data_IF_815359314056
#
_entry.id   IF_815359314056
#
_cell.length_a   1.000
_cell.length_b   1.000
_cell.length_c   1.000
_cell.angle_alpha   90.00
_cell.angle_beta   90.00
_cell.angle_gamma   90.00
#
_symmetry.space_group_name_H-M   'P 1'
#
loop_
_entity.id
_entity.type
_entity.pdbx_description
1 polymer ?
#
# COMPACT_ATOMS: atom_id res chain seq x y z
N UNK A 1 0.09 18.33 17.89
CA UNK A 1 -0.92 19.30 17.19
C UNK A 1 -0.43 19.43 15.70
N UNK A 2 -1.06 18.57 14.62
CA UNK A 2 -0.71 19.00 13.16
C UNK A 2 -2.46 18.74 12.91
N UNK A 3 -2.54 19.73 12.05
CA UNK A 3 -4.12 19.78 11.12
C UNK A 3 -4.50 18.71 10.75
N UNK A 4 -6.16 18.29 10.50
CA UNK A 4 -6.84 17.00 10.26
C UNK A 4 -5.81 16.63 8.68
N UNK A 5 -5.34 17.74 7.90
CA UNK A 5 -5.12 17.02 6.74
C UNK A 5 -4.04 16.69 6.77
N UNK A 6 -2.86 16.51 7.46
CA UNK A 6 -1.53 15.87 7.54
C UNK A 6 -0.65 15.91 8.63
N UNK A 7 -1.39 15.03 9.54
CA UNK A 7 -0.51 14.30 10.98
C UNK A 7 0.70 13.39 10.54
N UNK A 8 1.21 13.22 9.67
CA UNK A 8 2.36 12.15 8.91
C UNK A 8 3.49 12.82 9.82
N UNK A 9 4.65 12.07 10.34
CA UNK A 9 5.99 12.23 10.79
C UNK A 9 6.68 12.75 9.35
N UNK A 10 7.13 13.51 9.41
CA UNK A 10 8.63 13.86 8.68
C UNK A 10 9.26 12.37 8.58
N UNK A 11 10.10 11.99 7.39
CA UNK A 11 11.03 10.97 6.90
C UNK A 11 12.03 10.93 6.40
N UNK A 12 13.29 10.98 7.47
CA UNK A 12 14.55 11.71 6.90
C UNK A 12 15.50 9.77 6.63
N UNK A 13 16.22 9.73 5.36
CA UNK A 13 16.74 8.62 5.21
C UNK A 13 17.73 9.11 4.81
N UNK A 14 19.19 8.98 5.17
CA UNK A 14 20.52 9.09 4.72
C UNK A 14 20.85 10.72 4.85
N UNK A 15 19.85 11.58 5.96
CA UNK A 15 19.73 12.97 5.89
C UNK A 15 19.23 13.80 5.24
N UNK A 16 18.14 13.57 4.03
CA UNK A 16 17.14 13.62 3.17
C UNK A 16 15.58 13.18 3.04
N UNK A 17 14.55 14.16 2.89
CA UNK A 17 12.92 13.94 3.46
C UNK A 17 12.78 13.15 1.95
N UNK A 18 12.59 11.60 2.42
CA UNK A 18 12.25 10.68 1.51
C UNK A 18 11.10 9.79 1.82
N UNK A 19 10.44 8.79 1.27
CA UNK A 19 9.70 8.08 2.16
C UNK A 19 10.42 6.34 2.81
N UNK A 20 9.70 6.41 3.55
CA UNK A 20 9.90 4.43 4.27
C UNK A 20 9.48 3.24 2.88
N UNK A 21 8.35 3.37 2.67
CA UNK A 21 7.85 2.22 1.62
C UNK A 21 8.80 2.30 0.12
N UNK A 22 9.63 3.53 -0.32
CA UNK A 22 10.63 3.01 -0.93
C UNK A 22 11.85 2.66 -1.14
N UNK A 23 11.75 2.14 0.51
CA UNK A 23 12.82 1.41 0.98
C UNK A 23 13.04 -0.16 1.28
N UNK A 24 14.17 -0.94 0.51
CA UNK A 24 14.05 -2.39 1.23
C UNK A 24 14.26 -2.61 2.79
N UNK A 25 13.78 -2.95 3.59
CA UNK A 25 13.97 -3.52 5.05
C UNK A 25 15.26 -3.76 5.66
N UNK A 26 16.08 -4.37 4.38
CA UNK A 26 17.31 -5.50 4.73
C UNK A 26 18.12 -4.23 4.60
N UNK A 27 17.83 -3.22 4.02
CA UNK A 27 19.06 -1.71 3.82
C UNK A 27 19.15 -1.13 4.79
N UNK A 28 17.96 -1.71 6.00
CA UNK A 28 17.79 -0.02 7.15
C UNK A 28 19.04 -1.28 8.22
N UNK A 29 20.05 -0.14 8.59
CA UNK A 29 20.87 -0.01 9.34
C UNK A 29 19.77 0.31 11.38
N UNK A 30 19.38 1.37 11.33
CA UNK A 30 18.40 1.80 12.12
C UNK A 30 17.24 2.72 12.01
N UNK A 31 16.60 2.74 12.81
CA UNK A 31 15.23 3.66 12.83
C UNK A 31 15.49 4.52 13.95
N UNK A 32 15.77 6.17 14.27
CA UNK A 32 15.30 6.49 15.34
C UNK A 32 13.96 7.96 15.09
N UNK A 33 13.65 7.76 16.00
CA UNK A 33 11.98 8.94 16.07
C UNK A 33 12.24 10.20 17.19
N UNK A 34 12.23 11.25 16.42
CA UNK A 34 12.46 12.48 17.49
C UNK A 34 11.19 12.59 17.46
N UNK A 35 10.56 13.01 18.64
CA UNK A 35 9.18 13.09 19.49
C UNK A 35 9.02 14.24 19.79
N UNK A 36 9.94 14.99 20.04
CA UNK A 36 10.03 16.62 20.90
C UNK A 36 10.43 17.52 19.71
N UNK A 37 9.79 18.67 20.43
CA UNK A 37 10.00 19.83 19.69
C UNK A 37 11.35 19.94 19.21
N UNK A 38 12.38 20.05 20.73
CA UNK A 38 13.88 20.93 20.51
C UNK A 38 14.03 19.88 19.72
N UNK A 39 14.54 18.19 19.49
CA UNK A 39 15.12 17.29 18.61
C UNK A 39 14.75 17.65 16.97
N UNK A 40 13.68 18.15 16.89
CA UNK A 40 13.10 18.25 15.36
C UNK A 40 13.24 19.47 15.39
N UNK A 41 13.84 20.53 15.76
CA UNK A 41 13.79 22.17 15.35
C UNK A 41 14.92 22.18 13.91
N UNK A 42 15.56 21.30 14.01
CA UNK A 42 16.69 21.63 12.90
C UNK A 42 16.31 21.16 11.40
N UNK A 43 14.94 20.55 11.34
CA UNK A 43 14.41 20.09 10.14
C UNK A 43 12.95 20.88 9.77
N UNK A 44 12.73 21.97 10.52
CA UNK A 44 11.72 23.22 10.07
C UNK A 44 10.34 22.94 10.47
N UNK A 45 9.55 23.89 10.18
CA UNK A 45 7.85 23.49 10.34
C UNK A 45 7.59 22.46 10.24
N UNK A 46 8.20 21.71 8.83
CA UNK A 46 7.02 20.44 8.80
C UNK A 46 7.49 19.28 9.49
N UNK A 47 8.41 19.40 10.31
CA UNK A 47 8.68 18.39 11.46
C UNK A 47 7.72 18.45 12.80
N UNK A 48 7.02 19.56 12.25
CA UNK A 48 6.00 19.71 13.64
C UNK A 48 5.14 18.43 14.30
N UNK A 49 5.07 17.29 13.70
CA UNK A 49 4.57 16.25 13.71
C UNK A 49 5.42 15.28 14.17
N UNK A 50 6.80 15.40 14.04
CA UNK A 50 7.81 14.86 14.45
C UNK A 50 8.74 14.36 13.33
N UNK A 51 9.98 13.57 13.44
CA UNK A 51 10.79 13.26 12.77
C UNK A 51 11.08 11.51 13.21
N UNK A 52 10.99 10.65 12.12
CA UNK A 52 11.39 9.76 11.65
C UNK A 52 13.11 9.51 10.37
N UNK A 53 14.02 9.35 11.31
CA UNK A 53 15.14 9.37 10.88
C UNK A 53 15.52 7.74 10.90
N UNK A 54 15.88 7.64 9.67
CA UNK A 54 16.56 5.94 8.67
C UNK A 54 17.23 6.38 8.33
N UNK A 55 18.40 5.25 9.15
CA UNK A 55 20.04 5.31 8.13
C UNK A 55 20.61 3.77 7.58
N UNK A 56 20.74 3.95 6.74
CA UNK A 56 21.04 2.94 5.63
C UNK A 56 22.40 1.94 6.05
N UNK A 57 22.41 0.72 6.29
CA UNK A 57 24.00 -0.20 6.02
C UNK A 57 24.25 0.51 5.03
N UNK A 58 26.28 0.75 5.10
CA UNK A 58 27.31 1.09 4.91
C UNK A 58 28.19 -0.03 4.87
N UNK A 59 28.89 -0.09 4.00
CA UNK A 59 30.34 -0.34 3.80
C UNK A 59 30.98 -0.62 5.35
N UNK A 60 31.52 -2.16 5.03
CA UNK A 60 32.49 -1.90 6.25
C UNK A 60 33.83 -2.72 5.98
N UNK A 61 35.11 -2.04 6.49
CA UNK A 61 36.47 -2.20 6.33
C UNK A 61 36.31 -4.02 6.61
N UNK A 62 37.40 -4.78 4.97
CA UNK A 62 37.53 -6.39 5.64
C UNK A 62 37.53 -6.84 3.98
N UNK A 63 37.42 -7.95 4.07
CA UNK A 63 37.04 -8.91 2.76
C UNK A 63 35.65 -8.51 2.45
N UNK A 64 35.21 -8.91 1.41
CA UNK A 64 34.13 -8.77 0.78
C UNK A 64 32.95 -9.93 1.18
N UNK A 65 31.60 -9.21 1.50
CA UNK A 65 30.90 -10.59 2.46
C UNK A 65 29.62 -10.23 1.38
N UNK A 66 29.21 -11.47 0.83
CA UNK A 66 27.44 -11.51 -0.04
C UNK A 66 26.79 -12.31 1.51
N UNK A 67 25.58 -11.41 1.07
CA UNK A 67 24.69 -11.84 2.15
C UNK A 67 23.46 -12.20 1.21
N UNK A 68 22.54 -13.35 1.29
CA UNK A 68 21.29 -13.44 0.60
C UNK A 68 20.11 -14.10 1.99
N UNK A 69 19.26 -13.07 1.47
CA UNK A 69 17.78 -13.17 2.55
C UNK A 69 16.59 -13.61 2.12
N UNK A 70 15.77 -14.33 2.32
CA UNK A 70 14.61 -14.89 1.64
C UNK A 70 13.64 -15.10 2.52
N UNK A 71 12.10 -13.92 2.73
CA UNK A 71 11.17 -14.37 3.58
C UNK A 71 10.24 -14.99 2.89
N UNK A 72 9.33 -15.87 2.94
CA UNK A 72 7.85 -16.28 2.48
C UNK A 72 6.93 -16.29 3.74
N UNK A 73 5.73 -15.77 2.85
CA UNK A 73 4.89 -16.03 4.12
C UNK A 73 3.09 -15.68 3.67
N UNK A 74 2.38 -16.15 4.21
CA UNK A 74 0.74 -15.62 3.72
C UNK A 74 0.28 -14.76 4.46
N UNK A 75 -0.05 -14.12 4.10
CA UNK A 75 -1.05 -12.77 4.70
C UNK A 75 -2.67 -12.90 4.73
N UNK A 76 -3.33 -13.29 5.63
CA UNK A 76 -5.15 -13.12 5.87
C UNK A 76 -5.94 -12.13 6.81
N UNK A 77 -6.85 -11.84 6.31
CA UNK A 77 -7.55 -10.77 7.49
C UNK A 77 -7.44 -11.88 9.15
N UNK A 78 -7.01 -10.43 9.47
CA UNK A 78 -7.05 -11.32 11.32
C UNK A 78 -8.21 -11.77 11.81
N UNK A 79 -9.22 -10.50 11.12
CA UNK A 79 -10.68 -10.67 11.96
C UNK A 79 -11.22 -9.98 10.65
N UNK A 80 -12.62 -10.40 10.59
CA UNK A 80 -13.52 -9.55 9.64
C UNK A 80 -14.56 -9.63 10.72
N UNK A 81 -15.51 -8.43 10.45
CA UNK A 81 -17.01 -8.21 10.98
C UNK A 81 -17.73 -9.66 10.87
N UNK A 82 -18.92 -9.82 11.65
CA UNK A 82 -19.78 -11.12 11.56
C UNK A 82 -21.02 -10.18 11.36
N UNK A 83 -21.56 -10.93 9.97
CA UNK A 83 -22.83 -9.89 9.61
C UNK A 83 -23.53 -10.66 10.19
N UNK A 84 -25.22 -10.43 10.05
CA UNK A 84 -26.60 -11.25 10.20
C UNK A 84 -26.66 -12.14 9.12
N UNK A 85 -27.28 -13.43 9.33
CA UNK A 85 -27.95 -14.14 7.99
C UNK A 85 -29.15 -13.58 7.82
N UNK A 86 -29.58 -13.84 6.67
CA UNK A 86 -30.98 -13.19 5.81
C UNK A 86 -32.12 -13.81 6.86
N UNK A 87 -32.28 -14.70 7.02
CA UNK A 87 -32.99 -15.28 7.97
C UNK A 87 -32.99 -14.76 9.80
N UNK A 88 -31.81 -14.00 10.02
CA UNK A 88 -31.66 -13.15 11.74
C UNK A 88 -32.24 -12.40 10.78
N UNK A 89 -31.97 -11.24 9.77
CA UNK A 89 -32.15 -10.12 9.31
C UNK A 89 -33.59 -9.82 9.13
N UNK A 90 -34.16 -11.38 8.84
CA UNK A 90 -35.45 -10.79 8.70
C UNK A 90 -36.80 -11.10 9.98
N UNK A 91 -35.75 -11.91 10.99
CA UNK A 91 -36.66 -12.42 12.22
C UNK A 91 -36.71 -10.55 12.72
N UNK A 92 -34.69 -10.00 12.97
CA UNK A 92 -34.99 -8.77 13.50
C UNK A 92 -35.81 -7.85 13.40
N UNK A 93 -36.15 -7.65 11.31
CA UNK A 93 -36.93 -6.62 10.76
C UNK A 93 -38.40 -6.97 11.26
N UNK A 94 -38.87 -8.06 11.38
CA UNK A 94 -40.07 -8.61 11.98
C UNK A 94 -40.39 -7.71 13.98
N UNK A 95 -39.01 -8.06 14.24
CA UNK A 95 -39.22 -7.72 15.86
C UNK A 95 -39.09 -5.74 15.60
N UNK A 96 -38.23 -5.31 14.82
CA UNK A 96 -38.72 -4.21 15.10
C UNK A 96 -39.58 -3.14 14.26
N UNK A 97 -40.04 -3.94 13.43
CA UNK A 97 -41.75 -3.88 12.67
C UNK A 97 -43.30 -3.76 14.02
N UNK A 98 -42.67 -4.79 14.99
CA UNK A 98 -43.85 -5.09 15.81
C UNK A 98 -43.27 -4.56 17.07
N UNK A 99 -42.17 -3.97 17.35
CA UNK A 99 -42.36 -2.72 18.38
C UNK A 99 -42.50 -1.14 17.90
N UNK A 100 -42.42 -1.01 16.83
CA UNK A 100 -42.91 0.32 16.13
C UNK A 100 -44.63 -0.06 15.84
N UNK A 101 -45.12 -1.09 16.36
CA UNK A 101 -46.82 -1.29 16.13
C UNK A 101 -47.52 -1.80 14.81
N UNK A 102 -46.32 -2.13 13.76
CA UNK A 102 -46.66 -2.33 12.62
C UNK A 102 -46.49 -4.08 12.55
N UNK A 103 -47.49 -4.64 11.44
CA UNK A 103 -47.06 -5.96 10.56
C UNK A 103 -45.72 -6.51 10.23
N UNK A 104 -45.64 -7.70 10.88
CA UNK A 104 -44.53 -8.30 10.15
C UNK A 104 -44.17 -8.71 8.93
N UNK A 105 -43.08 -7.93 8.14
CA UNK A 105 -42.42 -7.66 6.93
C UNK A 105 -42.31 -9.50 6.18
N UNK A 106 -41.68 -10.21 6.94
CA UNK A 106 -41.92 -11.46 6.73
C UNK A 106 -42.33 -12.94 7.25
N UNK A 107 -42.96 -13.67 6.72
CA UNK A 107 -43.91 -14.68 6.88
C UNK A 107 -42.74 -15.79 7.69
N UNK A 108 -43.11 -16.66 8.74
CA UNK A 108 -42.57 -17.85 9.58
C UNK A 108 -41.94 -18.85 8.18
N UNK A 109 -42.61 -19.40 7.18
CA UNK A 109 -41.88 -19.42 5.94
C UNK A 109 -41.04 -19.14 5.12
N UNK A 110 -41.26 -17.52 5.04
CA UNK A 110 -40.27 -17.20 4.06
C UNK A 110 -38.83 -17.14 4.89
N UNK A 111 -38.95 -17.05 6.54
CA UNK A 111 -37.77 -16.90 7.40
C UNK A 111 -37.12 -18.08 7.02
N UNK A 112 -37.70 -19.29 6.73
CA UNK A 112 -37.40 -20.87 6.83
C UNK A 112 -36.68 -21.32 5.83
N UNK A 113 -37.34 -20.90 4.70
CA UNK A 113 -36.73 -20.66 3.33
C UNK A 113 -35.00 -19.83 3.24
N UNK A 114 -35.19 -18.50 3.71
CA UNK A 114 -33.82 -18.25 3.97
C UNK A 114 -32.65 -19.12 4.68
N UNK A 115 -33.36 -19.74 5.80
CA UNK A 115 -32.50 -20.46 6.53
C UNK A 115 -32.01 -21.68 6.44
N UNK A 116 -32.97 -22.31 5.56
CA UNK A 116 -32.56 -23.63 5.19
C UNK A 116 -31.79 -24.12 3.72
N UNK A 117 -31.91 -22.66 3.12
CA UNK A 117 -31.26 -22.31 1.65
C UNK A 117 -32.35 -23.14 0.80
N UNK A 118 -33.38 -23.60 0.44
CA UNK A 118 -34.47 -24.52 0.03
C UNK A 118 -34.58 -23.59 -1.63
N UNK A 119 -34.33 -22.72 -1.46
CA UNK A 119 -34.51 -21.78 -2.59
C UNK A 119 -33.63 -20.45 -2.57
N UNK A 120 -32.60 -20.84 -3.09
CA UNK A 120 -31.31 -19.68 -2.79
C UNK A 120 -31.19 -18.78 -3.74
N UNK A 121 -32.44 -18.63 -4.50
CA UNK A 121 -32.15 -17.66 -5.59
C UNK A 121 -33.27 -16.62 -5.59
N UNK A 122 -34.61 -17.19 -4.75
CA UNK A 122 -35.73 -16.23 -4.33
C UNK A 122 -35.68 -16.01 -2.97
N UNK A 123 -34.95 -16.53 -2.11
CA UNK A 123 -34.42 -16.28 -0.72
C UNK A 123 -32.85 -16.89 -0.39
N UNK A 124 -32.48 -15.80 -1.39
CA UNK A 124 -31.03 -15.91 -0.30
C UNK A 124 -30.30 -15.30 0.49
N UNK A 125 -29.15 -15.89 0.74
CA UNK A 125 -28.36 -15.96 2.53
C UNK A 125 -26.82 -15.97 1.90
N UNK A 126 -26.41 -14.73 1.29
CA UNK A 126 -25.38 -14.25 0.67
C UNK A 126 -24.42 -13.61 1.39
N UNK A 127 -22.79 -14.47 1.78
CA UNK A 127 -21.95 -13.96 2.40
C UNK A 127 -21.31 -13.27 1.26
N UNK A 128 -21.23 -11.72 1.51
CA UNK A 128 -20.34 -11.01 0.67
C UNK A 128 -19.10 -10.65 0.89
N UNK A 129 -18.68 -11.33 1.95
CA UNK A 129 -17.35 -10.96 2.20
C UNK A 129 -16.60 -12.69 1.79
N UNK A 130 -17.32 -13.46 1.92
CA UNK A 130 -16.42 -14.95 1.36
C UNK A 130 -16.33 -14.80 0.24
N UNK A 131 -17.20 -13.78 -0.52
CA UNK A 131 -16.83 -13.73 -2.35
C UNK A 131 -15.87 -12.70 -2.53
N UNK A 132 -15.80 -11.76 -1.69
CA UNK A 132 -14.44 -10.28 -1.66
C UNK A 132 -13.08 -11.59 -1.72
N UNK A 133 -13.28 -11.68 -0.20
CA UNK A 133 -11.76 -12.03 0.06
C UNK A 133 -11.68 -13.17 -0.35
N UNK A 134 -9.96 -13.49 -0.49
CA UNK A 134 -9.38 -14.65 -1.01
C UNK A 134 -8.62 -15.39 0.62
N UNK A 135 -8.40 -16.66 0.84
CA UNK A 135 -8.13 -17.30 1.72
C UNK A 135 -7.12 -16.59 2.72
N UNK A 136 -6.05 -16.24 1.42
CA UNK A 136 -4.52 -15.36 1.80
C UNK A 136 -3.95 -15.21 0.44
N UNK A 137 -3.08 -13.92 0.74
CA UNK A 137 -2.15 -13.63 -0.18
C UNK A 137 -1.01 -13.96 0.01
N UNK A 138 -0.31 -14.30 -1.22
CA UNK A 138 0.88 -14.98 -0.61
C UNK A 138 1.90 -13.86 -0.78
N UNK A 139 3.01 -13.93 -0.46
CA UNK A 139 4.36 -12.91 0.07
C UNK A 139 5.78 -13.07 -0.14
N UNK A 140 6.40 -12.83 -0.68
CA UNK A 140 7.67 -13.34 -0.76
C UNK A 140 8.93 -12.04 -1.02
N UNK A 141 9.88 -11.71 -0.20
CA UNK A 141 10.98 -11.16 0.13
C UNK A 141 12.40 -12.04 -0.46
N UNK A 142 12.77 -11.14 -1.08
CA UNK A 142 14.58 -11.59 -1.54
C UNK A 142 15.14 -10.12 -1.70
N UNK A 143 16.82 -10.78 -0.57
CA UNK A 143 17.49 -9.54 -0.73
C UNK A 143 19.15 -10.35 -1.00
N UNK A 144 19.63 -9.52 -2.02
CA UNK A 144 20.86 -9.98 -1.96
C UNK A 144 21.69 -8.67 -1.73
N UNK A 145 22.95 -8.77 -0.90
CA UNK A 145 23.24 -7.53 -0.51
C UNK A 145 24.98 -8.29 -0.39
N UNK A 146 26.13 -7.22 -0.99
CA UNK A 146 27.51 -6.82 -0.96
C UNK A 146 27.92 -6.19 -0.61
N UNK A 147 29.43 -6.16 0.91
CA UNK A 147 29.71 -5.49 1.60
C UNK A 147 31.03 -5.65 1.77
N UNK A 148 31.92 -4.89 1.33
CA UNK A 148 33.84 -4.81 1.71
C UNK A 148 34.36 -3.66 1.82
N UNK A 149 35.54 -3.45 1.70
CA UNK A 149 36.41 -2.63 1.46
C UNK A 149 37.67 -2.30 2.70
N UNK A 150 38.44 -1.26 2.48
CA UNK A 150 39.95 -0.96 3.00
C UNK A 150 39.00 -0.07 4.21
N UNK A 151 40.11 0.58 4.93
CA UNK A 151 39.74 2.11 5.45
C UNK A 151 39.99 3.00 5.08
N UNK A 152 40.37 2.88 3.21
CA UNK A 152 40.04 4.27 2.35
C UNK A 152 38.95 4.17 1.79
N UNK A 153 38.33 3.00 1.41
CA UNK A 153 36.87 2.75 0.27
C UNK A 153 36.28 1.82 1.16
N UNK A 154 35.08 2.43 1.30
CA UNK A 154 34.32 0.97 2.04
C UNK A 154 32.91 1.20 0.92
N UNK A 155 32.04 0.12 0.61
CA UNK A 155 31.05 -0.26 -0.24
C UNK A 155 30.15 -1.14 0.20
N UNK A 156 28.93 -1.21 -0.20
CA UNK A 156 27.60 -1.95 -0.05
C UNK A 156 26.77 -1.62 -1.07
N UNK A 157 26.47 -2.57 -1.94
CA UNK A 157 25.49 -2.53 -2.84
C UNK A 157 23.88 -3.76 -2.10
N UNK A 158 23.35 -3.48 -3.05
CA UNK A 158 22.14 -4.49 -2.58
C UNK A 158 21.26 -4.37 -3.71
N UNK A 159 20.44 -5.71 -4.06
CA UNK A 159 19.03 -5.91 -4.85
C UNK A 159 18.34 -6.56 -4.15
N UNK A 160 16.98 -5.58 -3.95
CA UNK A 160 15.95 -6.57 -2.99
C UNK A 160 14.67 -6.63 -4.36
N UNK A 161 14.07 -7.64 -4.51
CA UNK A 161 12.56 -7.76 -4.47
C UNK A 161 11.67 -8.19 -3.41
N UNK A 162 10.13 -7.48 -3.40
CA UNK A 162 9.29 -7.74 -2.92
C UNK A 162 8.36 -8.41 -3.82
N UNK A 163 7.79 -9.19 -3.85
CA UNK A 163 5.99 -9.40 -4.32
C UNK A 163 5.07 -9.78 -3.25
N UNK A 164 4.03 -9.33 -3.56
CA UNK A 164 2.43 -9.41 -2.43
C UNK A 164 1.39 -9.19 -2.91
N UNK A 165 0.48 -10.55 -3.03
CA UNK A 165 -0.83 -10.79 -3.39
C UNK A 165 -1.31 -10.29 -2.47
N UNK A 166 -2.45 -9.60 -3.14
CA UNK A 166 -3.70 -9.05 -1.61
C UNK A 166 -4.54 -10.08 -1.40
N UNK A 167 -5.71 -9.90 -0.20
CA UNK A 167 -6.30 -10.79 0.11
C UNK A 167 -7.84 -10.59 -1.03
N UNK A 168 -7.85 -9.90 -2.08
CA UNK A 168 -8.63 -10.16 -2.83
C UNK A 168 -8.24 -9.67 -4.07
N UNK A 169 -9.06 -10.74 -4.62
CA UNK A 169 -8.49 -10.66 -6.42
C UNK A 169 -7.85 -9.25 -7.26
N UNK A 170 -7.09 -9.37 -8.04
CA UNK A 170 -6.28 -8.52 -9.03
C UNK A 170 -6.02 -6.97 -8.05
N UNK A 171 -5.79 -7.55 -6.82
CA UNK A 171 -4.86 -6.76 -6.08
C UNK A 171 -3.17 -7.23 -5.70
N UNK A 172 -1.92 -6.56 -5.85
CA UNK A 172 -1.16 -7.20 -6.18
C UNK A 172 0.11 -5.79 -6.38
N UNK A 173 1.16 -6.27 -5.27
CA UNK A 173 1.90 -5.26 -5.53
C UNK A 173 3.64 -6.19 -5.98
N UNK A 174 4.25 -5.72 -6.45
CA UNK A 174 5.55 -5.89 -6.76
C UNK A 174 6.62 -4.82 -6.54
N UNK A 175 7.77 -5.07 -6.00
CA UNK A 175 8.56 -4.14 -5.75
C UNK A 175 9.83 -4.09 -5.68
N UNK A 176 10.80 -3.78 -6.52
CA UNK A 176 12.35 -3.75 -7.38
C UNK A 176 12.98 -2.54 -6.24
N UNK A 177 14.00 -3.02 -5.34
CA UNK A 177 14.84 -2.09 -4.89
C UNK A 177 16.37 -2.48 -5.29
N UNK A 178 17.41 -1.13 -5.79
CA UNK A 178 18.56 -1.43 -5.89
C UNK A 178 19.03 -0.03 -4.96
N UNK A 179 20.09 -0.54 -4.07
CA UNK A 179 21.44 0.35 -3.37
C UNK A 179 22.44 -0.08 -3.69
N UNK A 180 22.94 1.43 -3.49
CA UNK A 180 24.74 1.33 -3.43
C UNK A 180 25.24 2.64 -2.90
N UNK A 181 25.94 2.23 -2.07
CA UNK A 181 26.48 3.09 -0.83
C UNK A 181 28.00 3.38 -0.78
N UNK A 182 28.69 4.23 -1.34
CA UNK A 182 30.21 4.31 -1.28
C UNK A 182 30.97 5.51 -0.47
N UNK A 183 31.70 4.63 0.60
CA UNK A 183 32.10 6.11 1.75
C UNK A 183 33.93 5.96 1.14
N UNK A 184 34.11 7.21 0.85
CA UNK A 184 35.71 6.76 0.57
C UNK A 184 36.36 8.59 1.35
N UNK A 185 37.44 7.64 2.21
CA UNK A 185 38.66 8.45 2.51
C UNK A 185 39.80 8.66 2.12
N UNK A 186 39.90 9.39 0.99
CA UNK A 186 41.20 9.70 0.29
C UNK A 186 42.41 10.00 1.02
N UNK A 187 42.65 10.95 2.07
CA UNK A 187 43.08 11.26 2.83
C UNK A 187 42.57 11.35 4.38
N UNK A 188 43.25 11.43 5.04
CA UNK A 188 43.27 11.99 7.15
C UNK A 188 41.92 13.55 7.02
N UNK A 189 41.91 14.00 5.81
CA UNK A 189 41.29 14.71 6.03
C UNK A 189 40.05 15.06 5.33
N UNK A 190 39.94 14.45 4.22
CA UNK A 190 39.24 13.90 3.06
C UNK A 190 37.83 13.07 3.54
N UNK A 191 36.48 12.92 3.57
CA UNK A 191 35.61 12.44 3.96
C UNK A 191 34.93 12.46 2.53
N UNK A 192 34.19 11.57 2.32
CA UNK A 192 33.34 11.15 1.10
C UNK A 192 32.20 10.35 0.84
N UNK A 193 30.74 10.65 1.25
CA UNK A 193 29.75 9.46 0.88
C UNK A 193 28.67 9.89 -0.03
N UNK A 194 28.92 8.69 -0.81
CA UNK A 194 28.06 8.94 -1.86
C UNK A 194 26.61 7.68 -1.58
N UNK A 195 25.90 7.87 -2.05
CA UNK A 195 24.82 6.92 -1.73
C UNK A 195 23.51 7.44 -2.85
N UNK A 196 23.36 5.94 -3.61
CA UNK A 196 22.09 6.22 -4.36
C UNK A 196 21.44 5.03 -4.48
N UNK A 197 20.07 5.35 -4.23
CA UNK A 197 19.19 3.99 -4.24
C UNK A 197 17.73 4.13 -5.22
N UNK A 198 17.42 3.56 -5.86
CA UNK A 198 16.38 3.16 -6.75
C UNK A 198 15.34 2.11 -6.62
N UNK A 199 13.96 2.68 -6.73
CA UNK A 199 12.62 1.53 -6.32
C UNK A 199 11.71 1.75 -7.66
N UNK A 200 11.66 0.56 -7.86
CA UNK A 200 10.60 0.33 -8.76
C UNK A 200 9.15 -0.17 -7.96
N UNK A 201 8.30 -0.27 -8.08
CA UNK A 201 6.76 -0.35 -7.50
C UNK A 201 5.74 -0.08 -8.67
N UNK A 202 5.18 -1.59 -8.62
CA UNK A 202 3.91 -2.00 -9.56
C UNK A 202 3.27 -2.72 -8.18
N UNK A 203 2.01 -1.78 -9.02
CA UNK A 203 0.60 -1.86 -7.73
C UNK A 203 -0.60 -1.91 -8.81
N UNK A 204 -1.48 -3.57 -8.83
CA UNK A 204 -2.78 -3.33 -9.15
C UNK A 204 -3.40 -3.37 -7.98
N UNK A 205 -4.80 -3.12 -8.72
CA UNK A 205 -5.76 -2.66 -7.60
C UNK A 205 -7.39 -3.05 -8.58
N UNK A 206 -8.04 -3.86 -8.27
CA UNK A 206 -9.57 -3.78 -8.95
C UNK A 206 -10.31 -2.46 -9.10
N UNK A 207 -10.50 -2.18 -9.90
CA UNK A 207 -11.69 -0.97 -9.76
C UNK A 207 -12.90 -1.06 -9.86
N UNK A 208 -13.97 0.12 -9.71
CA UNK A 208 -15.28 0.09 -9.77
C UNK A 208 -15.94 0.89 -10.54
N UNK A 209 -16.86 1.09 -11.07
CA UNK A 209 -18.01 1.83 -12.52
C UNK A 209 -17.80 3.04 -11.62
N UNK A 210 -17.49 3.53 -10.67
CA UNK A 210 -17.96 4.33 -9.50
C UNK A 210 -16.85 5.41 -9.39
N UNK A 211 -16.27 6.44 -8.70
CA UNK A 211 -15.56 7.03 -8.01
C UNK A 211 -15.18 6.40 -6.35
N UNK A 212 -14.05 6.35 -6.50
CA UNK A 212 -13.49 5.55 -4.58
C UNK A 212 -12.52 4.51 -4.86
N UNK A 213 -12.49 4.06 -5.88
CA UNK A 213 -11.82 2.92 -6.21
C UNK A 213 -12.02 2.01 -5.30
N UNK A 214 -11.10 1.06 -4.99
CA UNK A 214 -10.64 -0.20 -3.77
C UNK A 214 -11.80 0.00 -2.36
N UNK A 215 -11.73 1.56 -1.89
CA UNK A 215 -12.57 1.12 -1.05
C UNK A 215 -14.00 1.75 -1.08
N UNK A 216 -14.39 2.03 -2.34
CA UNK A 216 -15.64 1.64 -2.41
C UNK A 216 -16.04 0.45 -2.85
N UNK A 217 -15.41 -0.46 -3.05
CA UNK A 217 -15.70 -2.39 -3.11
C UNK A 217 -15.59 -2.24 -1.85
N UNK A 218 -14.74 -2.26 -0.42
CA UNK A 218 -14.83 -2.42 0.92
C UNK A 218 -15.94 -1.93 1.45
N UNK A 219 -16.67 -0.76 0.95
CA UNK A 219 -17.95 -0.42 0.98
C UNK A 219 -18.64 -0.76 0.75
N UNK A 220 -19.00 -1.08 -0.04
CA UNK A 220 -20.02 -1.67 -0.68
C UNK A 220 -20.33 -3.34 -0.34
N UNK A 221 -19.53 -4.16 -0.13
CA UNK A 221 -19.79 -5.35 0.65
C UNK A 221 -20.41 -5.11 1.79
N UNK A 222 -19.56 -4.25 2.54
CA UNK A 222 -19.59 -4.47 3.79
C UNK A 222 -21.41 -3.60 4.74
N UNK A 223 -22.05 -2.99 3.24
CA UNK A 223 -23.14 -2.37 3.41
C UNK A 223 -24.58 -3.31 3.08
N UNK A 224 -24.26 -4.20 1.87
CA UNK A 224 -25.37 -4.76 1.19
C UNK A 224 -25.55 -5.36 1.78
N UNK A 225 -27.05 -6.21 1.72
CA UNK A 225 -27.91 -7.04 2.20
C UNK A 225 -27.44 -7.96 1.99
N UNK A 226 -27.50 -9.26 3.05
CA UNK A 226 -27.08 -10.76 2.47
C UNK A 226 -28.60 -11.54 2.00
N UNK A 227 -29.76 -10.37 1.60
CA UNK A 227 -31.21 -11.01 0.82
C UNK A 227 -30.90 -10.17 -0.44
N UNK A 228 -29.56 -9.77 -0.93
CA UNK A 228 -29.51 -9.26 -2.18
C UNK A 228 -28.40 -11.08 -3.02
N UNK A 229 -29.28 -11.51 -3.68
CA UNK A 229 -28.41 -12.87 -4.30
C UNK A 229 -26.94 -12.08 -5.33
N UNK A 230 -26.06 -12.85 -5.06
CA UNK A 230 -24.92 -12.80 -6.02
C UNK A 230 -25.11 -12.46 -7.56
N UNK A 231 -25.91 -13.92 -7.54
CA UNK A 231 -26.24 -14.25 -8.75
C UNK A 231 -27.98 -14.66 -8.91
N UNK A 232 -28.54 -14.86 -9.91
CA UNK A 232 -29.71 -14.90 -10.06
C UNK A 232 -29.66 -16.74 -10.94
N UNK A 233 -31.39 -16.92 -10.51
CA UNK A 233 -30.96 -18.44 -11.38
C UNK A 233 -30.25 -18.22 -13.32
N UNK A 234 -31.16 -16.86 -13.66
CA UNK A 234 -30.76 -17.00 -14.79
C UNK A 234 -29.40 -16.37 -15.28
N UNK A 235 -28.51 -16.33 -14.35
CA UNK A 235 -27.00 -16.11 -14.46
C UNK A 235 -26.85 -14.23 -14.21
N UNK A 236 -27.54 -13.72 -14.32
CA UNK A 236 -27.89 -12.09 -13.76
C UNK A 236 -27.52 -11.53 -12.61
N UNK A 237 -27.06 -10.82 -12.30
CA UNK A 237 -26.47 -10.27 -11.37
C UNK A 237 -27.63 -9.86 -10.19
N UNK A 238 -27.71 -10.01 -9.00
CA UNK A 238 -28.28 -9.10 -7.91
C UNK A 238 -27.97 -8.11 -7.69
N UNK A 239 -28.73 -7.20 -7.93
CA UNK A 239 -28.49 -5.94 -7.49
C UNK A 239 -28.82 -4.74 -6.16
N UNK A 240 -28.40 -3.83 -6.19
CA UNK A 240 -29.23 -2.62 -5.22
C UNK A 240 -28.61 -1.55 -5.69
N UNK A 241 -29.24 -0.07 -5.19
CA UNK A 241 -29.21 1.24 -5.79
C UNK A 241 -27.70 1.04 -6.98
N UNK A 242 -26.48 1.03 -6.28
CA UNK A 242 -25.10 0.91 -6.42
C UNK A 242 -24.44 -0.05 -7.55
N UNK A 243 -25.26 -1.30 -7.55
CA UNK A 243 -25.11 -2.41 -8.07
C UNK A 243 -24.85 -3.47 -7.81
N UNK A 244 -23.52 -4.50 -8.12
CA UNK A 244 -22.95 -5.91 -7.15
C UNK A 244 -21.90 -5.48 -7.31
N UNK A 245 -20.78 -5.26 -5.98
CA UNK A 245 -19.54 -5.57 -5.55
C UNK A 245 -18.99 -6.71 -6.20
N UNK A 246 -19.23 -7.48 -6.55
CA UNK A 246 -18.06 -8.73 -6.86
C UNK A 246 -18.45 -8.84 -8.22
N UNK A 247 -19.71 -8.55 -9.24
CA UNK A 247 -19.52 -8.15 -10.41
C UNK A 247 -18.46 -6.81 -10.91
N UNK A 248 -18.31 -5.73 -9.97
CA UNK A 248 -17.20 -4.93 -10.51
C UNK A 248 -15.60 -5.93 -10.73
N UNK A 249 -15.65 -6.86 -9.61
CA UNK A 249 -14.33 -7.66 -9.37
C UNK A 249 -14.38 -8.72 -10.89
N UNK A 250 -15.65 -9.46 -11.05
CA UNK A 250 -15.65 -10.34 -12.06
C UNK A 250 -15.33 -9.58 -13.72
N UNK A 251 -15.26 -8.06 -13.46
CA UNK A 251 -15.16 -7.60 -14.72
C UNK A 251 -13.51 -7.69 -15.43
N UNK A 252 -12.61 -8.06 -14.29
CA UNK A 252 -11.42 -7.92 -14.76
C UNK A 252 -10.67 -5.79 -14.83
N UNK A 253 -11.47 -5.53 -14.77
CA UNK A 253 -10.96 -4.11 -14.56
C UNK A 253 -10.14 -3.66 -13.60
N UNK A 254 -9.06 -2.90 -13.61
CA UNK A 254 -8.12 -2.20 -12.96
C UNK A 254 -7.36 -1.12 -13.34
N UNK A 255 -6.90 -0.60 -11.45
CA UNK A 255 -5.65 0.51 -11.83
C UNK A 255 -4.38 -0.33 -11.63
N UNK A 256 -3.64 0.11 -12.52
CA UNK A 256 -2.63 -0.44 -12.83
C UNK A 256 -1.35 1.01 -12.45
N UNK A 257 -0.57 1.04 -11.64
CA UNK A 257 0.48 1.97 -11.15
C UNK A 257 2.10 1.74 -11.19
N UNK A 258 2.67 2.10 -12.04
CA UNK A 258 4.02 2.09 -12.08
C UNK A 258 4.56 3.29 -11.42
N UNK A 259 5.51 3.08 -10.09
CA UNK A 259 6.27 4.19 -10.01
C UNK A 259 7.85 3.90 -9.43
N UNK A 260 8.52 5.01 -9.93
CA UNK A 260 9.75 5.11 -10.42
C UNK A 260 10.50 6.03 -9.19
N UNK A 261 11.44 5.41 -8.00
CA UNK A 261 12.09 6.51 -7.11
C UNK A 261 13.13 6.16 -7.13
N UNK A 262 14.58 7.88 -7.32
CA UNK A 262 15.25 7.59 -7.55
C UNK A 262 16.11 8.89 -6.01
N UNK A 263 16.62 8.26 -5.42
CA UNK A 263 17.78 8.70 -4.37
C UNK A 263 19.01 9.36 -4.91
N UNK A 264 19.59 10.29 -5.15
CA UNK A 264 20.87 10.32 -5.15
C UNK A 264 21.41 11.33 -3.99
N UNK A 265 22.52 11.09 -3.43
CA UNK A 265 22.87 11.73 -2.31
C UNK A 265 24.68 11.87 -2.48
N UNK A 266 24.99 12.88 -2.12
CA UNK A 266 26.74 12.78 -2.38
C UNK A 266 26.98 14.07 -1.33
N UNK A 267 28.06 13.69 -0.41
CA UNK A 267 28.47 14.66 0.67
C UNK A 267 30.13 14.78 0.65
N UNK A 268 30.83 15.54 0.98
CA UNK A 268 32.30 15.63 1.38
C UNK A 268 32.48 16.74 2.03
N UNK A 269 33.11 16.14 2.95
CA UNK A 269 33.57 16.65 4.95
C UNK A 269 35.03 16.95 4.59
N UNK A 270 35.46 18.27 4.58
CA UNK A 270 37.12 18.16 4.85
C UNK A 270 37.52 19.46 6.17
N UNK A 271 37.97 18.58 6.84
CA UNK A 271 39.02 18.75 8.06
C UNK A 271 40.25 19.87 7.92
N UNK A 272 39.78 20.88 8.59
CA UNK A 272 41.13 21.67 8.35
C UNK A 272 42.05 21.58 9.54
N UNK A 273 41.56 21.28 10.44
CA UNK A 273 41.91 21.26 11.78
C UNK A 273 40.89 20.14 12.59
N UNK A 274 41.28 19.18 13.65
CA UNK A 274 40.64 18.04 14.31
C UNK A 274 39.75 19.16 14.65
N UNK A 275 39.23 20.12 15.25
CA UNK A 275 38.16 21.04 15.86
C UNK A 275 37.11 21.89 14.52
N UNK A 276 37.98 21.74 13.31
CA UNK A 276 37.28 22.45 12.25
C UNK A 276 37.07 21.78 10.66
N UNK A 277 35.97 21.84 10.37
CA UNK A 277 35.50 21.21 9.14
C UNK A 277 34.61 21.99 8.52
N UNK A 278 34.58 21.73 7.51
CA UNK A 278 33.46 21.95 6.49
C UNK A 278 33.08 20.85 5.82
N UNK A 279 31.58 20.47 5.55
CA UNK A 279 30.68 19.32 4.83
C UNK A 279 29.69 19.74 3.97
N UNK A 280 30.08 19.85 2.75
CA UNK A 280 28.60 20.04 1.31
C UNK A 280 28.01 18.74 1.44
N UNK A 281 26.74 18.83 1.14
CA UNK A 281 25.98 18.02 0.75
C UNK A 281 25.17 18.16 -0.72
N UNK A 282 24.74 17.42 -1.37
CA UNK A 282 24.24 17.40 -2.44
C UNK A 282 23.40 16.34 -2.95
N UNK A 283 21.61 16.81 -3.15
CA UNK A 283 21.10 15.76 -3.50
C UNK A 283 20.49 15.42 -4.74
N UNK A 284 19.44 14.52 -5.19
CA UNK A 284 19.11 14.71 -6.13
C UNK A 284 17.84 13.59 -5.92
N UNK A 285 16.82 13.65 -5.99
CA UNK A 285 15.39 13.01 -6.08
C UNK A 285 14.66 13.47 -7.41
N UNK A 286 14.16 11.97 -7.45
CA UNK A 286 13.37 11.90 -8.47
C UNK A 286 12.43 10.91 -8.61
N UNK A 287 10.70 11.62 -8.73
CA UNK A 287 9.46 10.51 -8.74
C UNK A 287 8.88 10.49 -10.14
N UNK A 288 8.56 9.48 -10.53
CA UNK A 288 7.85 8.64 -11.60
C UNK A 288 6.68 8.14 -11.51
N UNK A 289 5.26 8.51 -11.84
CA UNK A 289 3.88 7.70 -12.05
C UNK A 289 3.44 7.35 -12.76
N UNK A 290 3.06 6.25 -13.44
CA UNK A 290 2.43 6.23 -14.60
C UNK A 290 1.49 5.61 -13.93
N UNK A 291 -0.07 5.51 -14.12
CA UNK A 291 -1.20 5.40 -13.80
C UNK A 291 -2.17 5.15 -14.27
N UNK A 292 -2.74 4.14 -15.07
CA UNK A 292 -3.68 3.11 -16.01
C UNK A 292 -5.15 2.70 -14.97
N UNK A 293 -6.36 3.48 -15.32
CA UNK A 293 -7.28 2.89 -14.48
C UNK A 293 -8.00 2.90 -16.24
N UNK A 294 -8.91 1.50 -15.41
CA UNK A 294 -9.79 1.09 -16.53
C UNK A 294 -11.13 0.56 -15.94
N UNK A 295 -12.01 0.86 -16.25
CA UNK A 295 -13.16 0.90 -16.09
C UNK A 295 -14.04 0.04 -17.21
N UNK A 296 -15.07 -1.34 -16.57
CA UNK A 296 -15.09 -2.15 -17.89
C UNK A 296 -16.70 -1.74 -17.46
N UNK A 297 -17.76 -1.51 -18.95
CA UNK A 297 -19.07 -1.53 -18.56
C UNK A 297 -19.71 -2.66 -18.10
N UNK A 298 -20.70 -2.97 -17.19
CA UNK A 298 -21.40 -4.13 -16.85
C UNK A 298 -23.05 -4.37 -17.16
N UNK A 299 -23.18 -5.03 -17.68
CA UNK A 299 -24.48 -5.42 -18.08
C UNK A 299 -25.03 -6.78 -16.27
N UNK A 300 -25.79 -5.63 -15.56
CA UNK A 300 -25.67 -6.70 -14.11
C UNK A 300 -27.13 -7.28 -14.92
N UNK A 301 -28.22 -6.90 -15.32
CA UNK A 301 -29.33 -7.75 -15.83
C UNK A 301 -29.99 -6.78 -17.07
N UNK A 302 -30.79 -7.40 -18.00
CA UNK A 302 -31.72 -6.90 -18.94
C UNK A 302 -32.11 -5.04 -18.88
N UNK A 303 -32.51 -4.97 -17.44
CA UNK A 303 -32.50 -3.54 -17.07
C UNK A 303 -32.51 -2.85 -16.16
N UNK A 304 -30.98 -3.62 -16.20
CA UNK A 304 -29.59 -2.45 -15.55
C UNK A 304 -28.38 -2.86 -16.04
N UNK A 305 -27.80 -1.67 -16.43
CA UNK A 305 -26.67 -1.53 -16.99
C UNK A 305 -25.79 -0.20 -16.64
N UNK A 306 -24.18 -0.46 -16.66
CA UNK A 306 -23.37 0.76 -16.03
C UNK A 306 -22.16 0.28 -17.35
N UNK A 307 -22.21 1.74 -18.01
CA UNK A 307 -21.06 2.08 -18.77
C UNK A 307 -21.21 3.10 -19.36
N UNK A 308 -20.45 3.62 -20.93
CA UNK A 308 -19.78 2.57 -21.20
C UNK A 308 -17.81 2.56 -20.79
N UNK A 309 -17.32 1.67 -21.41
CA UNK A 309 -15.85 1.72 -20.70
C UNK A 309 -15.29 2.89 -20.71
N UNK A 310 -14.32 2.88 -19.84
CA UNK A 310 -13.47 4.20 -19.56
C UNK A 310 -12.32 3.95 -19.03
N UNK A 311 -10.83 4.43 -19.51
CA UNK A 311 -9.65 4.17 -19.73
C UNK A 311 -8.92 5.95 -19.09
N UNK A 312 -8.67 5.78 -18.11
CA UNK A 312 -7.83 7.02 -17.60
C UNK A 312 -6.39 7.28 -17.42
N UNK A 313 -5.47 7.57 -17.87
CA UNK A 313 -4.21 7.76 -17.87
C UNK A 313 -3.41 8.60 -17.32
N UNK A 314 -2.90 8.57 -16.08
CA UNK A 314 -1.94 10.29 -15.97
C UNK A 314 -0.39 9.23 -15.28
N UNK A 315 -0.15 10.45 -15.61
CA UNK A 315 1.56 10.80 -15.66
C UNK A 315 1.93 12.10 -15.25
N UNK A 316 2.54 11.34 -14.07
CA UNK A 316 3.75 12.14 -13.03
C UNK A 316 4.96 12.07 -13.17
N UNK A 317 5.17 13.70 -12.93
CA UNK A 317 6.86 13.45 -12.94
C UNK A 317 7.37 14.64 -12.53
N UNK A 318 8.18 14.48 -11.27
CA UNK A 318 8.64 15.32 -9.71
C UNK A 318 10.29 14.96 -9.72
N UNK A 319 10.95 15.98 -9.58
CA UNK A 319 12.08 16.12 -9.62
C UNK A 319 12.58 17.47 -8.98
N UNK A 320 14.10 17.27 -7.71
CA UNK A 320 14.02 17.72 -6.84
C UNK A 320 15.71 18.10 -6.61
N UNK A 321 15.85 19.54 -6.72
CA UNK A 321 17.95 18.96 -6.39
C UNK A 321 17.87 20.00 -5.09
N UNK A 322 18.82 19.33 -4.21
CA UNK A 322 19.16 20.33 -2.66
C UNK A 322 20.37 19.92 -2.69
N UNK A 323 21.30 21.67 -1.88
CA UNK A 323 22.23 21.18 -1.23
C UNK A 323 22.39 21.84 0.26
N UNK A 324 23.15 21.63 0.48
CA UNK A 324 23.21 21.79 2.21
C UNK A 324 25.24 22.41 2.38
N UNK A 325 25.75 23.52 3.04
CA UNK A 325 26.66 23.46 3.66
C UNK A 325 26.92 24.00 5.28
N UNK A 326 27.44 22.69 5.39
CA UNK A 326 27.72 22.74 7.14
C UNK A 326 28.99 23.06 7.85
#
# INVERSE_FOLDING_TARGET
TGTFNNANPMVIVDGVEASMNDLDPNDIQSVSVLKDAASSAIYGSKAANGVILVTTKRGKAGKASINYSANFGWQSPTELPEYVTSAQYATLTNEARAYAGKTPLYTAEQIQKYADGSDPYNYPNTNWQDLLYTESGFQQQHNISINGGDEKVRYMTSVGYQGQDGIIKHASKDQYNVRVNVDANPTSKLESNFSISYSNIALEEPTNPYVGGLAQIFRQVNMISPMVPYKKEDGTYGTIGDGNPIAWIDMDATTNKKRHNMLGVGSLKYSFLPELSIKGQASYKLYAEDSNEMRKDIQYNPNKYHGPNQMWQKDTFEDQVMGDIM
#
